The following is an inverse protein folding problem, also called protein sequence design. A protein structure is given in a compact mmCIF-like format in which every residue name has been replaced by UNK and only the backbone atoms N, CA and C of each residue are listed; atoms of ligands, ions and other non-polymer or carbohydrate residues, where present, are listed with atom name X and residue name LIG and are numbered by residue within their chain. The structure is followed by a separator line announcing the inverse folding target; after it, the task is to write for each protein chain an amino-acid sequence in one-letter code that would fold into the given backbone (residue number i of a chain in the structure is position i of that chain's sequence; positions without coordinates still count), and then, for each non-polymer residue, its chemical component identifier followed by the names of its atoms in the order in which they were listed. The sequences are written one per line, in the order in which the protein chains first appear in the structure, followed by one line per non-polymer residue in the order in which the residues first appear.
data_IF_251899924089
#
_entry.id   IF_251899924089
#
_cell.length_a   1.000
_cell.length_b   1.000
_cell.length_c   1.000
_cell.angle_alpha   90.00
_cell.angle_beta   90.00
_cell.angle_gamma   90.00
#
_symmetry.space_group_name_H-M   'P 1'
#
loop_
_entity.id
_entity.type
_entity.pdbx_description
1 polymer ?
#
# COMPACT_ATOMS: atom_id res chain seq x y z
N UNK A 1 46.18 16.79 6.11
CA UNK A 1 45.62 17.67 5.02
C UNK A 1 44.70 17.12 3.89
N UNK A 2 44.90 15.89 4.20
CA UNK A 2 43.63 14.68 3.21
C UNK A 2 42.42 14.63 3.77
N UNK A 3 41.92 14.38 4.88
CA UNK A 3 40.98 14.02 5.43
C UNK A 3 39.97 15.57 5.71
N UNK A 4 39.67 16.63 5.38
CA UNK A 4 39.22 17.98 4.86
C UNK A 4 38.27 17.44 3.54
N UNK A 5 39.11 17.14 2.55
CA UNK A 5 38.43 16.95 0.75
C UNK A 5 37.45 15.91 0.87
N UNK A 6 37.57 14.57 1.66
CA UNK A 6 36.65 13.61 2.40
C UNK A 6 35.54 14.46 3.06
N UNK A 7 35.45 14.91 3.59
CA UNK A 7 34.60 15.73 4.28
C UNK A 7 33.33 16.14 3.91
N UNK A 8 34.23 17.25 3.18
CA UNK A 8 33.37 18.14 1.94
C UNK A 8 32.53 17.19 0.61
N UNK A 9 33.06 16.37 0.34
CA UNK A 9 32.92 15.41 -0.44
C UNK A 9 31.87 14.44 -0.33
N UNK A 10 31.89 14.10 0.89
CA UNK A 10 30.45 13.62 1.67
C UNK A 10 29.51 14.57 1.70
N UNK A 11 29.31 15.74 2.00
CA UNK A 11 27.83 16.35 2.44
C UNK A 11 27.76 16.82 1.09
N UNK A 12 28.40 17.05 0.23
CA UNK A 12 27.76 17.78 -1.30
C UNK A 12 27.11 16.20 -1.90
N UNK A 13 27.68 14.95 -1.36
CA UNK A 13 26.72 13.53 -2.03
C UNK A 13 25.50 13.68 -1.29
N UNK A 14 25.77 13.79 -0.01
CA UNK A 14 23.84 14.19 0.81
C UNK A 14 23.16 14.92 0.44
N UNK A 15 23.33 16.11 0.01
CA UNK A 15 22.74 17.21 -0.97
C UNK A 15 22.04 16.76 -2.13
N UNK A 16 22.99 15.87 -2.91
CA UNK A 16 22.58 15.59 -4.23
C UNK A 16 22.25 14.15 -4.43
N UNK A 17 21.98 13.36 -3.07
CA UNK A 17 21.02 12.58 -3.25
C UNK A 17 19.36 12.76 -2.93
N UNK A 18 18.70 13.03 -3.25
CA UNK A 18 17.29 13.07 -3.53
C UNK A 18 16.97 12.09 -2.39
N UNK A 19 16.82 12.66 -1.11
CA UNK A 19 16.14 12.37 -0.01
C UNK A 19 14.65 11.82 -0.37
N UNK A 20 14.66 10.78 -0.93
CA UNK A 20 13.79 9.74 -0.88
C UNK A 20 12.79 9.29 -0.33
N UNK A 21 12.54 9.80 0.44
CA UNK A 21 11.87 9.28 1.72
C UNK A 21 10.46 8.04 0.75
N UNK A 22 11.00 7.29 0.97
CA UNK A 22 10.37 6.09 0.51
C UNK A 22 9.07 5.83 1.42
N UNK A 23 8.16 6.29 1.12
CA UNK A 23 7.01 6.29 1.37
C UNK A 23 6.78 4.87 1.87
N UNK A 24 6.51 4.30 2.89
CA UNK A 24 6.73 2.87 3.03
C UNK A 24 5.10 2.68 2.74
N UNK A 25 5.09 2.26 1.30
CA UNK A 25 3.15 2.12 0.83
C UNK A 25 3.72 1.02 1.48
N UNK A 26 2.32 0.40 1.82
CA UNK A 26 1.28 -0.34 2.41
C UNK A 26 1.91 -1.40 1.01
N UNK A 27 2.06 -2.76 1.18
CA UNK A 27 1.83 -3.85 -0.12
C UNK A 27 0.66 -3.75 -0.57
N UNK A 28 0.56 -3.61 -1.76
CA UNK A 28 -0.87 -4.09 -2.34
C UNK A 28 -1.36 -5.43 -2.20
N UNK A 29 -2.66 -5.32 -1.12
CA UNK A 29 -3.00 -6.40 -0.60
C UNK A 29 -4.58 -6.54 -1.23
N UNK A 30 -4.93 -7.26 -1.60
CA UNK A 30 -6.69 -8.00 -2.46
C UNK A 30 -7.10 -8.69 -1.29
N UNK A 31 -7.89 -8.44 -0.75
CA UNK A 31 -8.96 -9.65 -0.15
C UNK A 31 -10.33 -9.50 -0.78
N UNK A 32 -11.64 -10.76 -0.06
CA UNK A 32 -12.54 -10.81 -0.64
C UNK A 32 -13.18 -10.69 0.92
N UNK A 33 -14.25 -9.80 1.13
CA UNK A 33 -15.16 -9.76 2.07
C UNK A 33 -16.82 -10.25 1.70
N UNK A 34 -17.14 -10.89 2.49
CA UNK A 34 -18.61 -11.28 2.71
C UNK A 34 -19.22 -10.62 3.67
N UNK A 35 -20.63 -10.96 3.56
CA UNK A 35 -21.93 -10.70 4.51
C UNK A 35 -23.00 -11.39 4.13
N UNK A 36 -23.44 -11.84 4.96
CA UNK A 36 -24.78 -12.17 4.83
C UNK A 36 -25.92 -11.50 5.64
N UNK A 37 -26.91 -10.68 4.71
CA UNK A 37 -27.81 -9.96 4.76
C UNK A 37 -29.40 -10.70 4.58
N UNK A 38 -30.30 -10.86 5.06
CA UNK A 38 -32.02 -11.25 4.83
C UNK A 38 -32.41 -12.90 4.18
N UNK A 39 -30.62 -13.35 4.57
CA UNK A 39 -30.74 -14.45 3.80
C UNK A 39 -29.96 -15.24 2.12
N UNK A 40 -29.92 -13.50 2.02
CA UNK A 40 -28.60 -13.18 0.90
C UNK A 40 -27.26 -13.27 1.06
N UNK A 41 -26.60 -13.69 0.49
CA UNK A 41 -24.60 -14.01 0.49
C UNK A 41 -24.26 -12.61 -0.07
N UNK A 42 -23.52 -11.95 0.08
CA UNK A 42 -22.99 -10.66 -0.47
C UNK A 42 -21.18 -10.46 -0.89
N UNK A 43 -21.01 -10.63 -1.44
CA UNK A 43 -19.17 -10.62 -1.47
C UNK A 43 -18.73 -9.08 -2.69
N UNK A 44 -17.74 -9.01 -1.62
CA UNK A 44 -16.74 -7.37 -2.68
C UNK A 44 -15.65 -7.98 -2.24
N UNK A 45 -14.87 -7.13 -3.41
CA UNK A 45 -13.18 -7.17 -3.47
C UNK A 45 -12.69 -5.90 -2.64
N UNK A 46 -11.84 -6.47 -2.11
CA UNK A 46 -11.35 -4.77 -1.12
C UNK A 46 -10.00 -4.78 -1.87
N UNK A 47 -9.24 -3.72 -1.80
CA UNK A 47 -7.58 -3.46 -1.83
C UNK A 47 -6.99 -2.61 -1.35
N UNK A 48 -5.68 -2.73 -1.09
CA UNK A 48 -5.42 -1.25 -0.58
C UNK A 48 -4.27 -1.00 -1.89
N UNK A 49 -3.93 -0.08 -1.32
CA UNK A 49 -3.16 0.43 -2.34
C UNK A 49 -1.56 1.05 -1.88
N UNK A 50 -0.75 1.16 -2.61
CA UNK A 50 0.57 1.82 -2.21
C UNK A 50 0.77 2.61 -1.42
N UNK A 51 -0.06 3.39 -1.28
CA UNK A 51 -0.81 4.52 -0.21
C UNK A 51 -1.37 4.33 1.25
N UNK A 52 -1.77 3.21 1.33
CA UNK A 52 -2.27 2.67 2.41
C UNK A 52 -3.58 2.81 2.69
N UNK A 53 -4.48 3.05 1.51
CA UNK A 53 -5.77 3.52 1.54
C UNK A 53 -6.60 1.91 0.60
N UNK A 54 -7.39 1.68 1.64
CA UNK A 54 -8.58 0.45 0.92
C UNK A 54 -9.58 1.87 0.11
N UNK A 55 -9.73 0.76 -0.89
CA UNK A 55 -10.45 0.48 -2.23
C UNK A 55 -11.19 -0.35 -1.89
N UNK A 56 -12.32 -0.49 -1.89
CA UNK A 56 -13.92 -1.77 -2.04
C UNK A 56 -14.64 -1.86 -3.15
N UNK A 57 -14.76 -2.60 -3.98
CA UNK A 57 -15.87 -2.43 -5.32
C UNK A 57 -16.98 -2.53 -4.67
N UNK A 58 -18.44 -2.73 -5.50
CA UNK A 58 -19.47 -2.85 -5.15
C UNK A 58 -19.90 -4.12 -4.42
N UNK A 59 -21.18 -3.90 -3.83
CA UNK A 59 -21.43 -5.56 -3.28
C UNK A 59 -22.16 -6.50 -4.66
N UNK A 60 -21.64 -7.63 -4.62
CA UNK A 60 -22.31 -8.44 -5.38
C UNK A 60 -23.11 -9.47 -4.89
N UNK A 61 -24.51 -9.52 -5.20
CA UNK A 61 -25.14 -10.96 -4.38
C UNK A 61 -24.29 -12.60 -5.01
N UNK A 62 -23.98 -13.47 -4.22
CA UNK A 62 -23.64 -15.15 -4.45
C UNK A 62 -24.96 -15.76 -3.92
N UNK A 63 -24.27 -16.98 -4.52
CA UNK A 63 -25.04 -18.16 -4.36
C UNK A 63 -24.80 -18.35 -2.73
N UNK A 64 -25.32 -18.93 -1.82
CA UNK A 64 -25.31 -19.02 0.08
C UNK A 64 -23.90 -19.98 -0.22
N UNK A 65 -23.40 -20.93 -1.16
CA UNK A 65 -22.82 -22.45 -0.72
C UNK A 65 -21.65 -21.53 -1.13
N UNK A 66 -21.62 -20.37 -1.32
CA UNK A 66 -20.01 -19.66 -1.57
C UNK A 66 -19.55 -18.26 -0.54
N UNK A 67 -21.06 -18.09 0.22
CA UNK A 67 -20.39 -18.50 1.92
C UNK A 67 -20.27 -18.87 2.74
#
# INVERSE_FOLDING_TARGET
MLQNLTRRVSRAVEALLPTTTADAGCPPDSWMEYKIQGGVCFGRTCTINGACVKHCGAWYSYSMNYC
#
